data_IF_558993176617
#
_entry.id   IF_558993176617
#
_cell.length_a   1.000
_cell.length_b   1.000
_cell.length_c   1.000
_cell.angle_alpha   90.00
_cell.angle_beta   90.00
_cell.angle_gamma   90.00
#
_symmetry.space_group_name_H-M   'P 1'
#
loop_
_entity.id
_entity.type
_entity.pdbx_description
1 polymer ?
#
# COMPACT_ATOMS: atom_id res chain seq x y z
N UNK A 1 32.24 80.93 -29.60
CA UNK A 1 31.82 80.06 -28.34
C UNK A 1 30.72 79.50 -28.45
N UNK A 2 30.84 77.82 -28.49
CA UNK A 2 29.49 77.15 -28.97
C UNK A 2 29.21 76.46 -27.09
N UNK A 3 28.29 76.39 -26.69
CA UNK A 3 27.86 75.57 -25.22
C UNK A 3 27.29 74.12 -26.00
N UNK A 4 27.83 72.73 -25.27
CA UNK A 4 27.27 71.85 -25.84
C UNK A 4 26.52 71.69 -24.24
N UNK A 5 25.61 71.54 -24.42
CA UNK A 5 24.67 70.81 -23.28
C UNK A 5 24.16 69.34 -23.44
N UNK A 6 25.12 68.63 -22.47
CA UNK A 6 24.90 67.32 -22.27
C UNK A 6 23.69 67.16 -21.34
N UNK A 7 22.73 66.32 -22.30
CA UNK A 7 21.53 65.65 -21.54
C UNK A 7 22.14 64.50 -20.65
N UNK A 8 21.78 64.06 -19.82
CA UNK A 8 21.93 63.21 -18.97
C UNK A 8 20.35 62.06 -19.03
N UNK A 9 20.31 61.64 -19.43
CA UNK A 9 18.99 60.60 -19.42
C UNK A 9 19.06 59.63 -18.50
N UNK A 10 18.21 60.05 -16.86
CA UNK A 10 18.17 59.02 -15.90
C UNK A 10 16.96 57.92 -16.11
N UNK A 11 17.49 56.51 -17.05
CA UNK A 11 16.93 55.32 -16.94
C UNK A 11 16.45 54.86 -15.19
N UNK A 12 15.41 55.18 -14.99
CA UNK A 12 14.73 54.48 -13.95
C UNK A 12 14.25 52.93 -14.15
N UNK A 13 15.54 51.97 -13.65
CA UNK A 13 14.84 50.89 -14.18
C UNK A 13 13.71 50.40 -12.69
N UNK A 14 12.51 50.42 -12.80
CA UNK A 14 11.26 49.75 -11.99
C UNK A 14 11.59 48.51 -11.70
N UNK A 15 12.66 47.53 -10.85
CA UNK A 15 12.33 46.28 -10.71
C UNK A 15 11.17 46.09 -10.20
N UNK A 16 10.19 45.28 -11.18
CA UNK A 16 8.92 44.93 -10.45
C UNK A 16 9.38 43.80 -10.06
N UNK A 17 9.14 43.46 -8.83
CA UNK A 17 9.69 42.08 -8.16
C UNK A 17 8.34 41.75 -8.06
N UNK A 18 8.28 40.43 -8.84
CA UNK A 18 7.14 39.61 -9.28
C UNK A 18 6.93 38.29 -7.67
N UNK A 19 6.80 38.90 -6.62
CA UNK A 19 6.31 38.00 -5.65
C UNK A 19 5.43 36.85 -6.49
N UNK A 20 6.34 35.96 -6.44
CA UNK A 20 5.43 34.23 -6.49
C UNK A 20 5.01 34.21 -5.35
N UNK A 21 3.95 34.36 -5.13
CA UNK A 21 3.21 33.37 -4.31
C UNK A 21 2.88 32.45 -4.05
N UNK A 22 4.19 31.43 -3.73
CA UNK A 22 3.72 30.31 -3.72
C UNK A 22 2.26 29.92 -3.20
N UNK A 23 1.55 29.20 -4.31
CA UNK A 23 0.13 29.31 -4.16
C UNK A 23 0.36 27.93 -2.89
N UNK A 24 -0.17 28.35 -1.44
CA UNK A 24 -0.90 27.87 -0.57
C UNK A 24 -1.41 26.17 -1.33
N UNK A 25 -0.91 25.13 -0.92
CA UNK A 25 -1.72 24.26 -1.34
C UNK A 25 -3.17 24.01 -0.52
N UNK A 26 -4.05 24.19 -1.57
CA UNK A 26 -5.55 24.34 -0.48
C UNK A 26 -5.80 22.99 0.02
N UNK A 27 -5.89 22.55 0.57
CA UNK A 27 -6.05 21.45 0.80
C UNK A 27 -7.82 21.16 1.23
N UNK A 28 -8.16 19.90 0.95
CA UNK A 28 -10.16 19.42 1.16
C UNK A 28 -9.81 18.42 1.50
N UNK A 29 -11.03 18.20 2.72
CA UNK A 29 -11.36 16.93 3.25
C UNK A 29 -12.57 16.57 2.35
N UNK A 30 -12.66 15.27 2.23
CA UNK A 30 -13.84 14.86 1.92
C UNK A 30 -13.72 12.91 2.44
N UNK A 31 -15.21 12.81 3.29
CA UNK A 31 -15.99 11.93 3.76
C UNK A 31 -16.78 10.99 3.24
N UNK A 32 -16.43 9.72 3.29
CA UNK A 32 -17.25 8.55 2.30
C UNK A 32 -17.51 7.79 4.50
N UNK A 33 -18.34 6.99 3.92
CA UNK A 33 -18.42 6.23 4.97
C UNK A 33 -17.66 5.49 5.83
N UNK A 34 -16.44 4.82 5.17
CA UNK A 34 -15.95 4.32 5.91
C UNK A 34 -14.19 5.35 5.89
N UNK A 35 -14.00 6.12 5.04
CA UNK A 35 -12.53 6.84 5.18
C UNK A 35 -12.85 8.64 5.20
N UNK A 36 -11.88 9.24 5.37
CA UNK A 36 -11.78 10.57 5.41
C UNK A 36 -10.77 10.79 4.71
N UNK A 37 -10.59 11.27 3.73
CA UNK A 37 -9.76 11.79 2.39
C UNK A 37 -9.14 13.27 2.45
N UNK A 38 -7.88 13.70 2.90
CA UNK A 38 -7.42 15.02 2.81
C UNK A 38 -6.47 14.75 1.71
N UNK A 39 -6.70 15.80 0.46
CA UNK A 39 -6.19 16.10 -0.36
C UNK A 39 -5.49 17.75 -0.87
N UNK A 40 -4.66 17.96 -1.29
CA UNK A 40 -4.36 18.56 -1.94
C UNK A 40 -4.69 18.96 -3.80
N UNK A 41 -5.17 17.86 -3.98
CA UNK A 41 -6.10 17.92 -5.03
C UNK A 41 -7.09 18.46 -5.10
N UNK A 42 -8.29 18.69 -6.13
CA UNK A 42 -8.92 18.88 -6.74
C UNK A 42 -10.10 18.03 -5.62
N UNK A 43 -11.41 18.63 -5.33
CA UNK A 43 -12.31 17.80 -4.52
C UNK A 43 -13.10 16.65 -5.43
N UNK A 44 -13.01 16.99 -6.82
CA UNK A 44 -13.27 15.98 -7.64
C UNK A 44 -12.49 14.57 -7.70
N UNK A 45 -10.83 15.02 -7.63
CA UNK A 45 -10.51 13.62 -7.55
C UNK A 45 -10.26 13.09 -5.86
N UNK A 46 -10.42 13.79 -4.40
CA UNK A 46 -10.41 13.20 -3.90
C UNK A 46 -11.49 12.44 -3.44
N UNK A 47 -12.73 12.60 -4.01
CA UNK A 47 -13.81 11.96 -4.38
C UNK A 47 -13.85 10.49 -5.01
N UNK A 48 -12.80 10.83 -6.02
CA UNK A 48 -12.66 10.04 -6.66
C UNK A 48 -11.33 8.88 -6.06
N UNK A 49 -10.68 9.52 -5.50
CA UNK A 49 -10.18 8.32 -3.78
C UNK A 49 -11.02 7.39 -3.09
N UNK A 50 -11.76 8.20 -2.57
CA UNK A 50 -13.03 7.89 -1.78
C UNK A 50 -13.75 6.61 -2.07
N UNK A 51 -13.96 7.04 -3.34
CA UNK A 51 -15.20 6.18 -4.10
C UNK A 51 -13.88 4.91 -4.56
N UNK A 52 -12.89 4.96 -4.89
CA UNK A 52 -12.39 4.14 -4.94
C UNK A 52 -11.60 2.99 -3.75
N UNK A 53 -12.09 3.64 -2.51
CA UNK A 53 -11.31 2.93 -1.31
C UNK A 53 -12.63 2.06 -0.85
N UNK A 54 -13.92 3.04 -1.06
CA UNK A 54 -14.92 2.65 -0.92
C UNK A 54 -15.03 1.24 -1.80
N UNK A 55 -14.89 0.96 -2.92
CA UNK A 55 -15.34 -0.09 -3.44
C UNK A 55 -14.18 -0.66 -3.20
N UNK A 56 -12.72 -0.54 -2.87
CA UNK A 56 -11.83 -1.75 -2.70
C UNK A 56 -11.87 -2.50 -1.20
N UNK A 57 -12.66 -1.88 -0.47
CA UNK A 57 -13.21 -2.09 0.97
C UNK A 57 -13.88 -3.10 0.45
N UNK A 58 -15.09 -3.30 -0.13
CA UNK A 58 -16.40 -3.70 -1.09
C UNK A 58 -15.91 -5.04 -1.50
N UNK A 59 -14.82 -4.61 -2.73
CA UNK A 59 -14.10 -5.84 -2.76
C UNK A 59 -13.87 -6.96 -1.87
N UNK A 60 -12.87 -6.51 -1.19
CA UNK A 60 -12.08 -7.18 0.01
C UNK A 60 -12.64 -7.94 1.18
N UNK A 61 -13.93 -6.86 1.37
CA UNK A 61 -15.00 -7.55 2.51
C UNK A 61 -15.64 -8.98 1.76
N UNK A 62 -16.17 -8.89 0.34
CA UNK A 62 -17.68 -9.73 -0.32
C UNK A 62 -16.13 -11.26 -0.47
N UNK A 63 -14.96 -11.35 -0.78
CA UNK A 63 -13.91 -12.19 -0.80
C UNK A 63 -13.71 -12.71 0.13
N UNK A 64 -13.64 -11.95 1.33
CA UNK A 64 -13.47 -12.23 3.13
C UNK A 64 -14.10 -11.93 3.94
N UNK A 65 -15.79 -12.65 4.40
CA UNK A 65 -16.97 -12.12 4.53
C UNK A 65 -16.72 -12.03 6.28
N UNK A 66 -16.11 -13.07 6.65
CA UNK A 66 -15.74 -13.25 7.90
C UNK A 66 -14.92 -12.18 8.79
N UNK A 67 -14.14 -11.67 8.00
CA UNK A 67 -13.12 -10.70 8.54
C UNK A 67 -13.44 -9.07 8.85
N UNK A 68 -13.00 -9.10 10.21
CA UNK A 68 -13.67 -7.88 10.65
C UNK A 68 -12.50 -6.68 9.85
N UNK A 69 -13.87 -5.71 9.13
CA UNK A 69 -13.09 -4.34 8.53
C UNK A 69 -12.88 -3.53 9.29
N UNK A 70 -14.04 -2.88 10.13
CA UNK A 70 -13.79 -1.74 11.05
C UNK A 70 -12.85 -1.44 12.15
N UNK A 71 -12.42 -0.50 12.12
CA UNK A 71 -11.31 -0.60 13.18
C UNK A 71 -12.36 0.62 14.58
N UNK A 72 -13.21 0.85 14.07
CA UNK A 72 -14.18 1.64 15.36
C UNK A 72 -13.53 3.09 14.99
N UNK A 73 -12.84 3.19 13.86
CA UNK A 73 -13.19 4.82 13.31
C UNK A 73 -12.93 4.90 11.50
N UNK A 74 -12.87 5.86 11.85
CA UNK A 74 -12.73 5.69 10.19
C UNK A 74 -11.07 6.50 10.02
N UNK A 75 -10.54 5.65 8.75
CA UNK A 75 -9.36 5.55 8.19
C UNK A 75 -8.86 7.57 7.71
N UNK A 76 -7.89 7.35 7.63
CA UNK A 76 -7.93 8.92 8.07
C UNK A 76 -6.86 8.40 6.33
N UNK A 77 -6.97 9.04 4.70
CA UNK A 77 -6.24 9.16 4.15
C UNK A 77 -6.13 10.66 3.49
N UNK A 78 -4.33 10.10 3.51
CA UNK A 78 -3.73 11.71 2.58
C UNK A 78 -3.61 10.99 1.37
N UNK A 79 -4.35 11.72 0.26
CA UNK A 79 -3.96 11.73 -1.31
C UNK A 79 -3.40 12.76 -1.56
N UNK A 80 -2.18 12.88 -1.65
CA UNK A 80 -1.42 13.91 -2.18
C UNK A 80 -1.20 14.13 -3.45
N UNK A 81 -1.61 15.14 -4.31
CA UNK A 81 -1.56 15.51 -5.60
C UNK A 81 -0.11 15.00 -6.09
N UNK A 82 0.78 15.04 -5.93
CA UNK A 82 1.98 14.55 -6.75
C UNK A 82 3.36 14.53 -5.37
N UNK A 83 4.36 13.84 -6.01
CA UNK A 83 5.83 13.54 -5.38
C UNK A 83 5.56 14.84 -4.56
N UNK A 84 6.42 15.55 -4.25
CA UNK A 84 6.97 17.10 -3.93
C UNK A 84 5.60 17.25 -2.89
N UNK A 85 4.20 17.47 -2.90
CA UNK A 85 2.94 17.21 -2.03
C UNK A 85 3.39 15.61 -1.05
N UNK A 86 3.63 14.63 -1.30
CA UNK A 86 3.89 13.42 -0.82
C UNK A 86 5.06 14.26 0.38
N UNK A 87 6.44 14.45 -0.05
CA UNK A 87 7.71 14.81 0.48
C UNK A 87 7.36 15.79 1.48
N UNK A 88 6.45 16.61 1.28
CA UNK A 88 6.05 17.80 2.32
C UNK A 88 5.49 17.18 3.78
N UNK A 89 4.53 15.93 3.62
CA UNK A 89 4.19 15.01 4.45
C UNK A 89 4.97 14.47 5.77
N UNK A 90 5.96 14.36 5.14
CA UNK A 90 7.11 13.80 5.79
C UNK A 90 7.45 14.73 7.00
N UNK A 91 8.19 14.22 8.40
CA UNK A 91 9.20 14.77 9.17
C UNK A 91 10.74 15.47 8.22
N UNK A 92 11.16 16.20 8.52
CA UNK A 92 11.91 17.43 7.95
C UNK A 92 13.29 16.20 8.28
N UNK A 93 13.78 15.82 9.36
CA UNK A 93 14.53 14.22 9.27
C UNK A 93 14.67 13.47 8.19
N UNK A 94 13.65 12.99 8.09
CA UNK A 94 13.15 12.22 6.97
C UNK A 94 13.29 12.40 5.57
N UNK A 95 12.92 13.68 5.19
CA UNK A 95 12.84 14.17 3.87
C UNK A 95 14.33 14.44 3.56
N UNK A 96 15.26 14.77 4.31
CA UNK A 96 16.48 14.54 4.18
C UNK A 96 17.20 13.21 3.81
N UNK A 97 16.20 12.37 4.39
CA UNK A 97 17.46 10.75 4.56
C UNK A 97 16.79 9.68 3.12
N UNK A 98 16.12 10.92 2.32
CA UNK A 98 15.68 10.31 0.44
C UNK A 98 14.48 9.73 0.57
N UNK A 99 12.96 10.22 0.53
CA UNK A 99 12.06 9.66 0.12
C UNK A 99 11.58 9.52 -1.47
N UNK A 100 12.68 9.80 -2.23
CA UNK A 100 12.44 9.48 -3.27
C UNK A 100 12.40 8.25 -3.88
N UNK A 101 11.43 7.81 -4.79
CA UNK A 101 10.88 6.67 -5.41
C UNK A 101 9.68 6.13 -3.80
N UNK A 102 9.10 6.50 -3.44
CA UNK A 102 8.27 6.34 -2.67
C UNK A 102 6.98 6.86 -3.00
N UNK A 103 5.91 6.05 -2.86
CA UNK A 103 4.70 6.46 -3.95
C UNK A 103 3.22 6.51 -2.40
N UNK A 104 4.15 5.90 -1.46
CA UNK A 104 3.18 5.80 -0.15
C UNK A 104 3.76 5.73 0.68
N UNK A 105 3.04 5.51 2.40
CA UNK A 105 3.29 4.82 3.47
C UNK A 105 2.46 4.56 4.12
N UNK A 106 2.13 4.11 5.15
CA UNK A 106 1.45 4.07 6.76
C UNK A 106 1.62 4.44 7.86
N UNK A 107 0.85 4.93 8.89
CA UNK A 107 1.19 5.24 10.42
C UNK A 107 0.07 4.93 10.85
N UNK A 108 0.49 3.45 11.52
CA UNK A 108 -0.01 3.05 12.90
C UNK A 108 -0.25 3.98 13.79
N UNK A 109 -1.37 4.72 14.08
CA UNK A 109 -1.69 5.28 15.59
C UNK A 109 -2.94 4.78 16.13
N UNK A 110 -2.52 4.27 17.38
CA UNK A 110 -3.78 4.07 18.61
C UNK A 110 -4.94 4.58 18.42
N UNK A 111 -5.20 6.02 17.82
CA UNK A 111 -6.59 6.77 17.92
C UNK A 111 -6.38 6.60 16.03
N UNK A 112 -5.88 6.29 15.17
CA UNK A 112 -6.11 7.05 13.64
C UNK A 112 -5.29 6.34 13.55
N UNK A 113 -5.24 5.45 12.27
CA UNK A 113 -4.96 4.88 11.44
C UNK A 113 -4.86 5.71 10.12
N UNK A 114 -3.62 6.39 9.69
CA UNK A 114 -3.60 7.38 8.97
C UNK A 114 -2.66 6.59 7.30
N UNK A 115 -2.70 6.63 6.50
CA UNK A 115 -1.79 6.11 4.97
C UNK A 115 -2.15 7.33 4.82
N UNK A 116 -0.80 7.57 3.56
CA UNK A 116 -0.46 8.51 2.70
C UNK A 116 -0.06 8.15 1.52
N UNK A 117 -0.66 8.75 0.20
CA UNK A 117 -0.20 8.59 -0.73
C UNK A 117 -0.09 9.21 -2.53
N UNK A 118 0.42 9.18 -3.38
CA UNK A 118 0.76 9.86 -4.15
C UNK A 118 -0.26 9.51 -5.52
N UNK A 119 -1.48 10.27 -5.53
CA UNK A 119 -2.00 9.86 -6.97
C UNK A 119 -1.86 10.17 -8.44
N UNK A 120 -0.77 10.61 -8.47
CA UNK A 120 0.25 10.87 -9.73
C UNK A 120 0.86 9.68 -9.91
N UNK A 121 0.77 8.92 -8.97
CA UNK A 121 1.89 7.73 -9.40
C UNK A 121 1.87 6.82 -10.51
N UNK A 122 2.73 6.53 -11.60
CA UNK A 122 3.13 5.88 -12.66
C UNK A 122 1.95 4.34 -12.73
N UNK A 123 1.10 4.11 -13.28
CA UNK A 123 0.50 2.82 -13.37
C UNK A 123 -0.14 2.73 -11.94
N UNK A 124 -0.74 3.42 -11.36
CA UNK A 124 -1.73 3.68 -10.09
C UNK A 124 -0.73 2.99 -8.62
N UNK A 125 0.46 3.03 -9.03
CA UNK A 125 0.84 2.67 -7.88
C UNK A 125 0.69 3.31 -6.32
N UNK A 126 0.44 4.72 -6.66
CA UNK A 126 -0.33 4.75 -5.42
C UNK A 126 -1.49 3.99 -4.52
N UNK A 127 -2.48 3.77 -5.38
CA UNK A 127 -3.54 2.87 -5.28
C UNK A 127 -2.86 1.48 -4.90
N UNK A 128 -2.15 1.11 -5.33
CA UNK A 128 -1.53 -0.18 -4.68
C UNK A 128 -1.15 -0.28 -3.43
N UNK A 129 -0.07 0.83 -2.85
CA UNK A 129 0.42 0.86 -1.78
C UNK A 129 -0.41 1.09 -0.78
N UNK A 130 -1.43 2.00 -1.57
CA UNK A 130 -2.98 1.69 -0.29
C UNK A 130 -3.43 0.77 0.07
N UNK A 131 -3.96 0.04 -0.97
CA UNK A 131 -4.55 -1.05 -0.91
C UNK A 131 -4.05 -2.39 -0.18
N UNK A 132 -2.09 -2.03 -0.18
CA UNK A 132 -1.31 -3.38 0.26
C UNK A 132 -1.68 -2.81 1.70
N UNK A 133 -1.64 -1.61 2.25
CA UNK A 133 -1.37 -1.55 3.95
C UNK A 133 -2.83 -1.63 4.40
N UNK A 134 -4.12 -1.33 3.56
CA UNK A 134 -5.40 -1.46 4.04
C UNK A 134 -5.57 -3.31 4.26
N UNK A 135 -5.26 -3.89 3.54
CA UNK A 135 -5.11 -5.12 3.89
C UNK A 135 -4.28 -5.62 5.23
N UNK A 136 -2.94 -5.04 5.26
CA UNK A 136 -2.71 -5.24 6.43
C UNK A 136 -3.24 -4.16 7.46
N UNK A 137 -3.48 -3.58 7.74
CA UNK A 137 -4.64 -3.31 8.47
C UNK A 137 -5.76 -4.13 9.08
N UNK A 138 -6.91 -4.37 8.27
CA UNK A 138 -7.57 -5.81 8.09
C UNK A 138 -7.08 -7.04 8.97
N UNK A 139 -5.86 -7.25 8.36
CA UNK A 139 -5.14 -8.36 9.04
C UNK A 139 -5.08 -8.52 10.52
N UNK A 140 -4.39 -7.52 10.87
CA UNK A 140 -4.30 -7.11 12.03
C UNK A 140 -5.27 -7.02 12.94
N UNK A 141 -6.69 -6.50 12.54
CA UNK A 141 -7.67 -6.54 13.66
C UNK A 141 -8.10 -8.09 13.31
N UNK A 142 -8.05 -9.08 12.95
CA UNK A 142 -8.66 -10.37 12.49
C UNK A 142 -7.34 -11.14 13.24
N UNK A 143 -6.40 -10.94 13.15
CA UNK A 143 -5.28 -12.10 13.48
C UNK A 143 -3.71 -11.43 14.30
N UNK A 144 -3.42 -12.22 15.71
CA UNK A 144 -2.85 -12.08 16.80
C UNK A 144 -1.18 -11.96 15.57
N UNK A 145 -1.03 -13.67 15.04
CA UNK A 145 0.19 -13.60 14.71
C UNK A 145 -0.24 -14.66 13.44
N UNK A 146 -0.72 -13.52 12.10
CA UNK A 146 -0.67 -14.47 11.11
C UNK A 146 0.87 -14.39 10.15
N UNK A 147 1.38 -15.75 9.66
CA UNK A 147 2.61 -16.11 9.13
C UNK A 147 2.75 -14.85 8.12
N UNK A 148 3.75 -14.74 8.20
CA UNK A 148 4.62 -13.10 7.49
C UNK A 148 4.23 -13.31 5.55
N UNK A 149 4.78 -14.76 5.45
CA UNK A 149 4.25 -14.89 4.07
C UNK A 149 2.59 -15.10 3.77
N UNK A 150 1.68 -15.16 4.25
CA UNK A 150 0.49 -15.05 4.16
C UNK A 150 0.22 -13.43 4.25
N UNK A 151 0.49 -12.81 5.45
CA UNK A 151 0.76 -11.77 5.44
C UNK A 151 0.53 -10.47 4.76
N UNK A 152 1.83 -10.43 4.07
CA UNK A 152 2.89 -10.33 2.94
C UNK A 152 1.56 -10.39 1.47
N UNK A 153 1.41 -11.87 1.01
CA UNK A 153 0.95 -12.72 -0.06
C UNK A 153 -0.40 -11.80 -0.07
N UNK A 154 -1.50 -12.24 0.70
CA UNK A 154 -2.73 -11.41 0.93
C UNK A 154 -2.79 -10.20 0.31
N UNK A 155 -1.77 -8.87 1.19
CA UNK A 155 -1.44 -7.65 1.13
C UNK A 155 -1.27 -8.01 -0.63
N UNK A 156 -0.41 -7.96 -1.36
CA UNK A 156 0.31 -8.61 -2.99
C UNK A 156 -1.17 -8.99 -3.61
N UNK A 157 -1.66 -9.94 -3.43
CA UNK A 157 -2.89 -10.22 -4.12
C UNK A 157 -3.91 -9.12 -4.30
N UNK A 158 -4.44 -8.56 -3.65
CA UNK A 158 -5.15 -7.54 -3.18
C UNK A 158 -4.88 -6.23 -3.51
N UNK A 159 -3.11 -6.21 -3.72
CA UNK A 159 -3.09 -5.01 -3.97
C UNK A 159 -2.94 -4.32 -5.30
N UNK A 160 -2.93 -5.59 -6.18
CA UNK A 160 -3.55 -6.13 -7.75
C UNK A 160 -4.67 -6.25 -8.28
N UNK A 161 -5.67 -5.73 -6.99
CA UNK A 161 -7.09 -5.68 -7.51
C UNK A 161 -7.45 -4.42 -8.33
N UNK A 162 -8.86 -5.32 -9.58
CA UNK A 162 -8.93 -4.29 -10.34
C UNK A 162 -10.36 -3.67 -9.60
N UNK A 163 -10.40 -2.48 -9.27
CA UNK A 163 -11.09 -1.54 -8.75
C UNK A 163 -11.78 -0.45 -9.76
N UNK A 164 -12.99 -1.02 -10.10
CA UNK A 164 -13.15 0.31 -11.67
C UNK A 164 -15.30 0.27 -11.68
N UNK A 165 -16.13 0.82 -11.58
CA UNK A 165 -17.16 0.59 -11.80
C UNK A 165 -17.79 -0.71 -13.07
N UNK A 166 -18.70 -1.47 -12.55
CA UNK A 166 -18.78 -2.83 -13.35
C UNK A 166 -17.73 -3.84 -13.59
N UNK A 167 -16.54 -3.91 -13.24
CA UNK A 167 -15.83 -4.68 -13.70
C UNK A 167 -14.67 -4.72 -12.55
N UNK A 168 -14.75 -4.83 -11.03
CA UNK A 168 -14.05 -5.46 -9.84
C UNK A 168 -13.40 -6.63 -10.07
N UNK A 169 -12.70 -6.89 -9.13
CA UNK A 169 -12.15 -8.26 -9.25
C UNK A 169 -10.87 -8.15 -8.45
N UNK A 170 -10.25 -9.58 -8.09
CA UNK A 170 -9.16 -9.81 -7.98
C UNK A 170 -8.29 -11.31 -8.73
N UNK A 171 -6.97 -10.97 -8.31
CA UNK A 171 -6.41 -12.32 -9.24
C UNK A 171 -5.60 -11.35 -10.42
N UNK A 172 -5.19 -10.65 -10.96
CA UNK A 172 -4.61 -9.66 -11.59
C UNK A 172 -3.01 -10.34 -11.21
N UNK A 173 -2.55 -10.53 -12.29
CA UNK A 173 -1.21 -11.26 -12.13
C UNK A 173 -0.26 -9.95 -12.25
N UNK A 174 1.49 -9.86 -11.50
CA UNK A 174 2.41 -9.04 -11.40
C UNK A 174 3.31 -9.86 -12.59
N UNK A 175 3.33 -8.54 -13.74
CA UNK A 175 4.85 -9.35 -14.99
C UNK A 175 6.01 -9.27 -13.91
N UNK A 176 6.00 -8.02 -13.35
CA UNK A 176 7.68 -7.99 -12.32
C UNK A 176 7.44 -9.42 -11.22
N UNK A 177 6.98 -9.84 -11.05
CA UNK A 177 6.38 -11.30 -9.57
C UNK A 177 7.22 -12.41 -10.26
N UNK A 178 5.99 -13.01 -11.67
CA UNK A 178 6.20 -14.01 -12.72
C UNK A 178 7.65 -13.83 -13.29
N UNK A 179 8.45 -13.08 -13.61
CA UNK A 179 9.54 -12.90 -14.38
C UNK A 179 10.71 -12.86 -13.08
N UNK A 180 10.52 -12.40 -11.97
CA UNK A 180 11.15 -13.01 -10.86
C UNK A 180 11.30 -14.57 -10.38
N UNK A 181 10.00 -15.11 -10.36
CA UNK A 181 9.81 -16.19 -10.25
C UNK A 181 10.44 -17.33 -11.00
N UNK A 182 10.60 -17.38 -12.40
CA UNK A 182 10.71 -17.70 -13.27
C UNK A 182 12.12 -17.88 -14.00
N UNK A 183 13.19 -16.57 -13.03
CA UNK A 183 13.93 -17.01 -13.73
C UNK A 183 15.22 -16.91 -12.16
N UNK A 184 14.38 -16.68 -11.08
CA UNK A 184 15.12 -17.16 -9.66
C UNK A 184 14.96 -18.42 -9.30
N UNK A 185 15.56 -19.29 -8.57
CA UNK A 185 15.36 -19.97 -7.86
C UNK A 185 14.00 -20.02 -6.56
N UNK A 186 13.25 -20.80 -6.24
CA UNK A 186 11.78 -20.31 -5.04
C UNK A 186 12.81 -20.50 -4.04
N UNK A 187 12.28 -19.75 -3.50
CA UNK A 187 12.62 -20.76 -1.48
C UNK A 187 11.77 -21.42 -1.32
N UNK A 188 12.51 -22.82 -0.60
CA UNK A 188 11.36 -23.95 0.21
C UNK A 188 10.33 -23.42 0.95
N UNK A 189 9.25 -24.24 0.41
CA UNK A 189 8.19 -23.88 1.10
C UNK A 189 8.12 -23.96 2.77
N UNK A 190 8.92 -24.84 3.44
CA UNK A 190 9.11 -24.52 4.63
C UNK A 190 9.69 -23.70 5.28
N UNK A 191 10.80 -23.13 4.59
CA UNK A 191 11.34 -21.82 4.54
C UNK A 191 10.75 -20.73 4.46
N UNK A 192 9.95 -20.34 3.51
CA UNK A 192 9.22 -19.01 3.47
C UNK A 192 7.89 -19.35 4.33
N UNK A 193 7.52 -20.37 5.02
CA UNK A 193 6.05 -20.29 5.91
C UNK A 193 7.05 -20.34 7.45
N UNK A 194 8.40 -20.58 7.74
CA UNK A 194 9.06 -20.21 8.91
C UNK A 194 9.59 -18.53 8.78
N UNK A 195 9.59 -18.53 7.82
CA UNK A 195 10.17 -17.04 7.45
C UNK A 195 9.76 -15.65 8.62
N UNK A 196 10.10 -14.60 8.92
CA UNK A 196 9.93 -13.44 10.28
C UNK A 196 10.66 -12.35 9.48
N UNK A 197 10.12 -11.38 9.99
CA UNK A 197 10.46 -9.96 10.06
C UNK A 197 12.00 -9.82 9.67
N UNK A 198 12.84 -10.93 10.75
CA UNK A 198 14.31 -11.11 11.07
C UNK A 198 15.17 -12.00 9.94
N UNK A 199 14.05 -12.59 9.78
CA UNK A 199 14.83 -13.53 8.25
C UNK A 199 15.43 -12.72 6.84
N UNK A 200 16.59 -13.35 6.91
CA UNK A 200 17.24 -12.66 5.47
C UNK A 200 16.51 -12.20 4.24
N UNK A 201 15.73 -13.41 4.14
CA UNK A 201 14.64 -13.48 3.14
C UNK A 201 13.63 -12.01 2.91
N UNK A 202 13.70 -11.51 4.06
CA UNK A 202 12.64 -10.24 4.38
C UNK A 202 13.94 -9.44 4.72
N UNK A 203 14.88 -9.23 5.09
CA UNK A 203 15.43 -8.02 5.42
C UNK A 203 16.65 -7.37 4.13
N UNK A 204 17.26 -8.77 3.72
CA UNK A 204 17.92 -8.27 2.47
C UNK A 204 17.66 -7.70 1.11
N UNK A 205 17.82 -6.97 0.52
CA UNK A 205 17.03 -6.26 -0.37
C UNK A 205 16.99 -7.24 -1.75
N UNK A 206 17.86 -8.32 -2.13
CA UNK A 206 17.99 -9.00 -3.07
C UNK A 206 17.39 -10.41 -2.98
N UNK A 207 17.00 -10.68 -1.75
CA UNK A 207 16.02 -11.81 -1.35
C UNK A 207 14.91 -11.69 -1.05
N UNK A 208 14.63 -10.11 -0.24
CA UNK A 208 13.18 -9.87 -0.23
C UNK A 208 12.64 -9.40 -1.34
N UNK A 209 12.86 -9.42 -2.35
CA UNK A 209 12.12 -9.17 -3.56
C UNK A 209 11.43 -10.37 -4.06
N UNK A 210 12.47 -12.15 -4.25
CA UNK A 210 11.48 -13.19 -4.19
C UNK A 210 10.72 -13.87 -3.18
N UNK A 211 11.09 -13.44 -2.20
CA UNK A 211 9.92 -13.66 -0.94
C UNK A 211 8.34 -13.01 -1.26
N UNK A 212 8.73 -11.90 -1.63
CA UNK A 212 7.35 -10.88 -1.77
C UNK A 212 6.49 -11.66 -3.26
N UNK A 213 7.07 -11.60 -4.40
CA UNK A 213 6.83 -12.60 -5.25
C UNK A 213 6.62 -13.56 -5.35
N UNK A 214 7.09 -14.40 -4.50
CA UNK A 214 6.46 -15.96 -3.76
C UNK A 214 5.57 -15.88 -2.89
N UNK A 215 5.49 -15.14 -1.88
CA UNK A 215 4.20 -14.92 -1.26
C UNK A 215 2.92 -14.44 -2.06
N UNK A 216 3.29 -13.91 -2.76
CA UNK A 216 2.05 -13.41 -3.64
C UNK A 216 1.72 -14.84 -4.14
N UNK A 217 2.52 -15.09 -5.47
CA UNK A 217 2.06 -16.53 -6.11
C UNK A 217 1.50 -17.87 -5.37
N UNK A 218 2.06 -17.57 -4.45
CA UNK A 218 1.51 -19.07 -3.01
C UNK A 218 -0.04 -18.39 -2.97
N UNK A 219 0.17 -17.71 -2.31
CA UNK A 219 -1.08 -16.96 -2.02
C UNK A 219 -2.65 -16.65 -2.77
N UNK A 220 -1.76 -16.30 -4.27
CA UNK A 220 -2.89 -16.32 -5.46
C UNK A 220 -3.05 -17.43 -5.93
N UNK A 221 -2.11 -18.78 -5.91
CA UNK A 221 -2.37 -20.11 -6.19
C UNK A 221 -3.65 -20.60 -5.26
N UNK A 222 -3.45 -20.44 -3.75
CA UNK A 222 -4.12 -20.95 -3.01
C UNK A 222 -5.82 -20.28 -3.18
N UNK A 223 -5.68 -18.87 -3.75
CA UNK A 223 -7.06 -18.64 -3.37
C UNK A 223 -8.07 -18.81 -4.89
N UNK A 224 -7.03 -19.05 -6.12
CA UNK A 224 -7.57 -18.82 -7.02
C UNK A 224 -6.90 -20.01 -8.18
N UNK A 225 -6.04 -20.91 -7.95
CA UNK A 225 -5.54 -21.69 -8.68
C UNK A 225 -6.63 -22.59 -8.46
N UNK A 226 -6.31 -23.64 -10.06
CA UNK A 226 -7.29 -24.67 -10.32
C UNK A 226 -8.26 -24.86 -10.40
N UNK A 227 -9.04 -23.71 -10.49
CA UNK A 227 -10.46 -22.99 -10.23
C UNK A 227 -10.90 -22.96 -9.01
N UNK A 228 -9.67 -22.31 -7.97
CA UNK A 228 -10.31 -22.54 -6.77
C UNK A 228 -10.16 -23.60 -5.66
N UNK A 229 -9.82 -24.90 -6.62
CA UNK A 229 -9.52 -26.60 -6.01
C UNK A 229 -8.84 -25.96 -4.07
N UNK A 230 -8.20 -25.14 -4.18
CA UNK A 230 -7.28 -24.75 -2.96
C UNK A 230 -7.57 -23.93 -2.01
N UNK A 231 -8.93 -23.22 -2.17
CA UNK A 231 -9.87 -22.41 -1.18
C UNK A 231 -9.93 -22.65 -0.09
N UNK A 232 -10.38 -23.70 0.30
CA UNK A 232 -10.96 -24.62 1.50
C UNK A 232 -9.70 -24.85 2.03
N UNK A 233 -8.78 -25.33 1.56
CA UNK A 233 -7.57 -25.34 2.42
C UNK A 233 -6.73 -24.47 3.04
N UNK A 234 -6.77 -23.14 2.46
CA UNK A 234 -6.71 -21.96 2.78
C UNK A 234 -7.19 -21.40 4.09
N UNK A 235 -9.02 -21.37 3.88
CA UNK A 235 -9.71 -21.29 5.02
C UNK A 235 -9.15 -21.99 6.23
N UNK A 236 -9.05 -23.28 6.18
CA UNK A 236 -9.13 -24.35 7.28
C UNK A 236 -7.00 -23.86 7.96
N UNK A 237 -6.06 -23.52 7.37
CA UNK A 237 -5.12 -22.64 7.56
C UNK A 237 -5.55 -21.27 8.12
N UNK A 238 -6.20 -20.45 7.80
CA UNK A 238 -6.62 -19.46 8.48
C UNK A 238 -7.15 -19.56 9.93
N UNK A 239 -8.07 -21.08 9.73
CA UNK A 239 -9.29 -20.72 11.21
C UNK A 239 -8.15 -21.78 12.33
N UNK A 240 -6.95 -22.29 11.86
CA UNK A 240 -6.19 -23.00 12.37
C UNK A 240 -5.43 -22.20 13.23
N UNK A 241 -4.56 -20.83 12.52
CA UNK A 241 -4.14 -19.56 13.03
C UNK A 241 -4.95 -18.92 13.86
N UNK A 242 -6.28 -18.51 13.71
CA UNK A 242 -7.24 -17.67 14.78
C UNK A 242 -7.19 -18.78 15.96
N UNK A 243 -6.97 -19.98 15.61
CA UNK A 243 -6.85 -21.28 16.78
C UNK A 243 -5.84 -20.95 17.67
N UNK A 244 -4.59 -20.41 17.14
CA UNK A 244 -3.32 -20.17 17.68
C UNK A 244 -2.98 -21.52 17.81
N UNK A 245 -3.38 -22.47 16.71
CA UNK A 245 -1.96 -23.77 16.26
C UNK A 245 -0.89 -23.07 15.65
N UNK A 246 0.67 -23.41 16.17
CA UNK A 246 1.84 -23.22 15.20
C UNK A 246 1.25 -23.23 13.93
N UNK A 247 2.08 -22.37 13.30
CA UNK A 247 2.35 -22.03 11.68
C UNK A 247 2.70 -23.31 10.70
N UNK A 248 3.28 -24.30 11.05
CA UNK A 248 3.88 -25.15 10.67
C UNK A 248 2.96 -26.44 11.55
N UNK A 249 2.29 -26.31 12.16
CA UNK A 249 1.44 -27.88 12.36
C UNK A 249 0.27 -27.58 11.50
N UNK A 250 -0.17 -26.01 11.70
CA UNK A 250 -1.24 -25.62 11.00
C UNK A 250 -0.67 -25.92 9.39
N UNK A 251 -0.21 -25.27 8.84
CA UNK A 251 0.43 -25.25 7.12
C UNK A 251 -0.06 -27.36 6.83
N UNK A 252 0.94 -28.18 7.97
CA UNK A 252 1.06 -29.46 7.58
C UNK A 252 -0.38 -29.85 7.83
N UNK A 253 -1.44 -29.65 8.80
CA UNK A 253 -3.08 -30.02 8.64
C UNK A 253 -3.29 -29.74 7.23
N UNK A 254 -3.72 -28.63 6.50
CA UNK A 254 -4.28 -28.10 5.86
C UNK A 254 -3.70 -28.16 4.49
N UNK A 255 -2.85 -27.74 4.30
CA UNK A 255 -1.90 -28.12 3.03
C UNK A 255 -1.14 -29.62 2.77
N UNK A 256 -1.03 -30.70 3.42
CA UNK A 256 -0.27 -31.93 3.78
C UNK A 256 1.09 -31.28 3.22
N UNK A 257 1.59 -32.56 2.07
CA UNK A 257 2.51 -32.60 1.35
C UNK A 257 3.44 -31.02 0.99
N UNK A 258 4.10 -30.35 1.88
CA UNK A 258 4.25 -29.13 1.71
C UNK A 258 5.50 -29.21 0.14
N UNK A 259 6.22 -30.25 -0.55
CA UNK A 259 7.27 -30.79 -1.35
C UNK A 259 6.33 -30.92 -2.67
N UNK A 260 5.12 -31.71 -2.45
CA UNK A 260 3.78 -31.52 -3.17
C UNK A 260 3.47 -30.21 -3.76
N UNK A 261 3.30 -29.76 -2.65
CA UNK A 261 2.36 -28.25 -3.13
C UNK A 261 3.76 -26.91 -3.69
N UNK A 262 5.22 -27.42 -3.21
CA UNK A 262 6.19 -26.71 -4.21
C UNK A 262 6.11 -26.85 -5.01
N UNK A 263 5.71 -28.11 -5.71
CA UNK A 263 5.86 -28.54 -7.83
C UNK A 263 4.87 -28.01 -8.28
N UNK A 264 3.42 -27.80 -7.16
CA UNK A 264 2.42 -27.30 -8.08
C UNK A 264 2.53 -25.96 -7.56
N UNK A 265 2.81 -24.90 -7.51
CA UNK A 265 3.17 -23.79 -7.12
C UNK A 265 4.46 -23.17 -8.55
N UNK A 266 5.09 -24.07 -8.53
CA UNK A 266 6.39 -24.10 -9.74
C UNK A 266 5.51 -24.30 -10.78
N UNK A 267 5.08 -25.59 -11.09
CA UNK A 267 4.50 -25.35 -12.30
C UNK A 267 3.35 -24.48 -12.25
N UNK A 268 2.61 -23.91 -11.52
CA UNK A 268 1.58 -22.47 -11.90
C UNK A 268 1.87 -21.64 -12.42
N UNK A 269 3.36 -20.69 -11.94
CA UNK A 269 3.86 -19.69 -11.98
C UNK A 269 4.50 -20.03 -13.35
N UNK A 270 4.91 -21.00 -14.04
CA UNK A 270 5.60 -21.45 -15.03
C UNK A 270 4.37 -21.58 -16.33
N UNK A 271 3.23 -22.01 -16.25
CA UNK A 271 1.92 -21.74 -16.95
C UNK A 271 1.72 -20.55 -17.20
N UNK A 272 0.61 -20.05 -18.40
CA UNK A 272 0.32 -19.26 -18.46
C UNK A 272 -0.96 -18.71 -18.44
N UNK A 273 -1.96 -19.49 -17.25
CA UNK A 273 -3.26 -19.89 -17.05
C UNK A 273 -3.01 -19.09 -15.49
N UNK A 274 -3.65 -17.80 -15.03
CA UNK A 274 -3.98 -17.68 -14.35
C UNK A 274 -5.40 -16.72 -14.61
N UNK A 275 -6.05 -17.59 -13.07
CA UNK A 275 -7.63 -17.62 -13.15
C UNK A 275 -7.79 -15.86 -12.29
N UNK A 276 -8.84 -15.25 -12.58
CA UNK A 276 -9.39 -14.03 -12.41
C UNK A 276 -10.70 -14.14 -11.93
N UNK A 277 -11.05 -14.10 -10.29
CA UNK A 277 -12.06 -13.66 -10.02
C UNK A 277 -12.73 -12.11 -10.03
N UNK A 278 -14.27 -12.05 -10.60
CA UNK A 278 -15.06 -11.06 -11.03
C UNK A 278 -15.17 -10.40 -9.74
N UNK A 279 -15.81 -9.68 -8.91
CA UNK A 279 -17.12 -9.11 -7.78
C UNK A 279 -17.24 -7.92 -8.39
N UNK A 280 -18.79 -8.72 -8.17
CA UNK A 280 -20.02 -7.61 -8.49
C UNK A 280 -20.23 -6.81 -6.62
N UNK A 281 -19.88 -5.40 -6.63
CA UNK A 281 -19.77 -4.34 -5.69
C UNK A 281 -21.13 -3.65 -5.99
N UNK A 282 -22.05 -3.42 -5.03
CA UNK A 282 -23.05 -2.20 -4.63
C UNK A 282 -22.48 -1.30 -3.84
N UNK A 283 -22.13 -0.61 -4.36
CA UNK A 283 -22.35 0.61 -3.40
C UNK A 283 -23.22 1.50 -3.05
N UNK A 284 -23.65 2.26 -1.78
CA UNK A 284 -24.68 2.40 -1.46
C UNK A 284 -25.00 4.11 -1.82
N UNK A 285 -24.49 4.63 -2.95
CA UNK A 285 -24.64 5.67 -3.04
C UNK A 285 -23.38 6.06 -4.06
N UNK A 286 -23.93 7.13 -4.57
CA UNK A 286 -23.20 7.93 -5.27
C UNK A 286 -21.47 8.94 -5.04
N UNK A 287 -20.31 8.87 -5.33
CA UNK A 287 -19.66 9.58 -4.94
C UNK A 287 -19.25 11.31 -4.62
N UNK A 288 -20.51 11.79 -5.35
CA UNK A 288 -21.22 13.71 -5.32
C UNK A 288 -21.51 13.68 -4.06
N UNK A 289 -21.85 12.74 -3.24
CA UNK A 289 -22.99 12.59 -2.47
C UNK A 289 -21.85 12.91 -0.97
N UNK A 290 -20.74 12.64 -1.14
CA UNK A 290 -19.71 12.89 -0.11
C UNK A 290 -19.22 14.01 0.11
N UNK A 291 -19.65 13.99 1.61
CA UNK A 291 -19.25 15.67 1.94
C UNK A 291 -18.01 16.19 1.88
N UNK A 292 -17.76 17.23 1.44
CA UNK A 292 -16.27 17.74 0.88
C UNK A 292 -16.52 19.18 1.24
N UNK A 293 -15.65 19.28 1.82
CA UNK A 293 -14.95 21.03 2.06
C UNK A 293 -13.35 21.38 2.06
N UNK A 294 -13.32 22.84 1.60
CA UNK A 294 -11.55 23.05 1.46
C UNK A 294 -11.46 23.49 3.40
N UNK A 295 -9.84 22.83 3.60
CA UNK A 295 -9.42 23.29 4.85
C UNK A 295 -8.77 24.27 4.54
N UNK A 296 -8.86 25.07 5.75
CA UNK A 296 -8.40 27.03 6.17
C UNK A 296 -6.73 26.36 6.61
N UNK A 297 -7.08 25.24 7.21
CA UNK A 297 -5.37 25.54 7.77
C UNK A 297 -4.45 24.08 6.94
N UNK A 298 -3.56 25.13 7.30
CA UNK A 298 -1.91 24.23 6.53
C UNK A 298 -2.13 22.74 6.81
N UNK A 299 -1.56 21.52 6.54
CA UNK A 299 -1.93 20.56 6.88
C UNK A 299 0.04 20.00 7.39
N UNK A 300 0.11 19.84 8.56
CA UNK A 300 1.47 19.50 8.91
C UNK A 300 1.82 18.55 8.73
N UNK A 301 2.96 18.13 8.53
CA UNK A 301 3.90 17.06 8.67
C UNK A 301 3.42 15.85 9.77
N UNK A 302 3.37 14.93 8.96
CA UNK A 302 3.08 13.58 10.25
C UNK A 302 3.98 12.68 10.78
N UNK A 303 4.00 13.08 11.85
CA UNK A 303 4.81 12.24 13.07
C UNK A 303 4.16 10.91 13.53
N UNK A 304 4.99 9.99 13.29
CA UNK A 304 4.75 8.67 13.80
C UNK A 304 4.56 9.27 15.91
N UNK A 305 3.49 8.81 16.43
CA UNK A 305 3.70 8.95 17.93
C UNK A 305 4.44 7.94 18.25
N UNK A 306 5.25 8.78 18.84
CA UNK A 306 6.42 7.99 19.70
C UNK A 306 5.19 7.41 20.99
N UNK A 307 5.46 5.89 21.35
CA UNK A 307 4.20 5.56 22.55
C UNK A 307 4.99 5.80 23.54
N UNK A 308 3.49 6.38 24.31
CA UNK A 308 3.84 7.33 25.72
C UNK A 308 4.65 5.96 26.06
N UNK A 309 5.32 6.89 27.35
CA UNK A 309 5.61 5.80 28.16
C UNK A 309 4.94 4.86 28.90
N UNK A 310 3.83 4.61 29.18
CA UNK A 310 2.28 3.98 29.99
C UNK A 310 1.56 3.18 29.01
N UNK A 311 1.86 3.21 28.29
CA UNK A 311 1.19 2.25 27.04
C UNK A 311 1.86 0.58 27.13
N UNK A 312 1.45 -0.52 27.23
CA UNK A 312 1.70 -1.65 27.84
C UNK A 312 2.87 -2.04 26.26
N UNK A 313 4.34 -2.54 26.97
CA UNK A 313 5.20 -2.74 26.25
C UNK A 313 5.29 -3.82 25.26
N UNK A 314 4.13 -4.52 25.17
CA UNK A 314 3.55 -5.31 24.37
C UNK A 314 3.06 -4.54 23.14
N UNK A 315 2.09 -4.08 23.06
CA UNK A 315 1.23 -3.14 22.08
C UNK A 315 2.18 -2.13 21.24
N UNK A 316 3.15 -1.17 22.23
CA UNK A 316 4.08 -0.50 21.52
C UNK A 316 5.21 -1.06 20.57
N UNK A 317 5.98 -2.37 21.24
CA UNK A 317 6.91 -2.85 20.28
C UNK A 317 5.99 -3.66 19.13
N UNK A 318 4.86 -4.08 18.96
CA UNK A 318 4.18 -4.42 18.03
C UNK A 318 4.27 -3.55 16.69
N UNK A 319 2.99 -2.32 17.56
CA UNK A 319 3.33 -1.19 16.40
C UNK A 319 4.30 -0.64 16.10
N UNK A 320 5.75 -0.54 16.97
CA UNK A 320 7.21 -0.10 16.00
C UNK A 320 7.38 -1.05 15.40
N UNK A 321 7.13 -2.55 15.24
CA UNK A 321 8.09 -3.30 14.42
C UNK A 321 7.21 -3.54 12.99
N UNK A 322 6.10 -3.10 13.14
CA UNK A 322 5.04 -2.84 11.72
C UNK A 322 5.59 -1.63 11.28
N UNK A 323 6.00 -0.91 12.01
CA UNK A 323 6.56 0.55 11.73
C UNK A 323 7.65 0.05 10.49
N UNK A 324 8.34 -0.21 11.20
CA UNK A 324 9.89 -0.50 11.11
C UNK A 324 10.34 -1.36 9.80
N UNK A 325 9.45 -2.48 9.14
CA UNK A 325 9.02 -3.25 8.45
C UNK A 325 8.82 -2.54 7.37
N UNK A 326 7.65 -1.98 7.02
CA UNK A 326 7.10 -1.49 5.74
C UNK A 326 7.95 0.09 5.58
N UNK A 327 8.53 0.12 6.66
CA UNK A 327 9.18 1.77 6.06
C UNK A 327 10.47 1.10 6.21
N UNK A 328 11.08 0.43 6.82
CA UNK A 328 12.90 -0.10 6.12
C UNK A 328 12.55 -0.96 4.94
N UNK A 329 11.30 -1.43 4.18
CA UNK A 329 11.07 -2.20 3.39
C UNK A 329 11.08 -0.80 2.17
N UNK A 330 10.41 0.34 2.60
CA UNK A 330 10.03 1.45 1.43
C UNK A 330 11.68 2.18 1.43
N UNK A 331 12.39 1.80 2.17
CA UNK A 331 13.51 3.10 2.41
C UNK A 331 14.79 2.34 1.90
N UNK A 332 14.73 1.38 2.63
CA UNK A 332 15.76 0.20 2.14
C UNK A 332 16.17 -0.92 1.31
N UNK A 333 14.95 -1.19 0.70
CA UNK A 333 14.79 -1.91 -0.40
C UNK A 333 14.74 -1.40 -1.60
N UNK A 334 16.42 -1.29 -2.21
CA UNK A 334 16.22 -1.09 -3.93
C UNK A 334 14.75 -1.42 -4.79
N UNK A 335 13.78 -2.62 -4.53
CA UNK A 335 13.21 -3.04 -4.87
C UNK A 335 11.80 -2.24 -5.01
N UNK A 336 11.35 -1.52 -3.98
CA UNK A 336 10.72 -0.82 -4.67
C UNK A 336 10.56 0.32 -5.26
N UNK A 337 11.74 0.90 -5.35
CA UNK A 337 12.65 1.52 -6.45
C UNK A 337 12.67 1.77 -7.82
N UNK A 338 12.30 -0.21 -8.33
CA UNK A 338 13.06 -0.40 -9.53
C UNK A 338 11.80 -1.14 -10.28
N UNK A 339 10.51 -0.30 -10.21
CA UNK A 339 9.67 -0.12 -11.50
C UNK A 339 10.05 1.14 -12.67
N UNK A 340 11.54 1.00 -12.36
CA UNK A 340 12.46 2.15 -13.40
C UNK A 340 12.70 1.13 -14.35
N UNK A 341 12.36 1.41 -15.69
CA UNK A 341 12.56 1.18 -17.08
C UNK A 341 12.40 -0.50 -17.48
N UNK A 342 10.47 -0.18 -18.05
CA UNK A 342 10.26 -1.36 -19.42
C UNK A 342 9.35 -0.33 -19.87
N UNK A 343 9.43 0.74 -20.37
CA UNK A 343 8.59 2.00 -21.05
C UNK A 343 9.36 2.01 -22.46
N UNK A 344 10.01 1.02 -22.85
CA UNK A 344 10.33 1.17 -24.57
C UNK A 344 10.57 -0.06 -25.60
N UNK A 345 9.04 -1.04 -26.21
CA UNK A 345 9.10 -1.20 -27.15
C UNK A 345 7.56 -1.85 -27.09
#
# INVERSE_FOLDING_TARGET
MRFHRVLVSLCVLACVSFSVAADEAKWCEVKSPNFTVISDASIKQARQVAKSLEQFRAVFQSTLPTLRMDPGFPLTVFAARDGLSLKALFPADRQEQGVSGLDGFFVPDPGKNIAVFRIDAPGHRGYHVMYHEYVHMAMNLNFRNLPLWLFEGLAEVYAFATISDGASGIGRTSQEYLEILRTSPMIPLPALMAATRDSSYYRQPDKSRIFYAQSWALTHYLILGDKRAHAGQLMEFLRLIKSEIPAQEAAERSFGDLEALQKDLEKYVRSDKFYYSPVEIKLGGKESKYAARKLRAKVEPIHPVRPSRRVDRGAARKAGAIFSGAYQGAVGAPGHATCRRLDTM
#
